data_IF_043589343263
#
_entry.id   IF_043589343263
#
_cell.length_a   1.000
_cell.length_b   1.000
_cell.length_c   1.000
_cell.angle_alpha   90.00
_cell.angle_beta   90.00
_cell.angle_gamma   90.00
#
_symmetry.space_group_name_H-M   'P 1'
#
loop_
_entity.id
_entity.type
_entity.pdbx_description
1 polymer ?
#
# COMPACT_ATOMS: atom_id res chain seq x y z
N UNK A 1 -9.99 0.50 21.60
CA UNK A 1 -8.33 0.49 20.98
C UNK A 1 -7.49 1.26 21.81
N UNK A 2 -7.25 0.95 23.18
CA UNK A 2 -6.13 2.27 24.29
C UNK A 2 -5.28 2.36 23.03
N UNK A 3 -5.00 3.65 23.02
CA UNK A 3 -3.38 4.50 22.05
C UNK A 3 -2.88 4.85 23.50
N UNK A 4 -1.42 4.42 23.04
CA UNK A 4 -0.64 5.80 23.87
C UNK A 4 -0.34 6.59 24.34
N UNK A 5 -1.01 7.62 24.88
CA UNK A 5 -0.43 8.97 24.99
C UNK A 5 0.08 9.60 25.94
N UNK A 6 1.59 10.08 25.14
CA UNK A 6 2.46 10.95 26.45
C UNK A 6 2.09 12.37 26.49
N UNK A 7 1.85 12.52 28.01
CA UNK A 7 1.64 14.15 28.33
C UNK A 7 2.98 14.57 28.38
N UNK A 8 3.08 16.04 28.04
CA UNK A 8 4.26 16.88 28.82
C UNK A 8 3.76 18.06 28.78
N UNK A 9 4.04 18.49 30.03
CA UNK A 9 4.00 19.75 30.49
C UNK A 9 5.05 20.04 31.79
N UNK A 10 5.47 21.14 32.34
CA UNK A 10 6.30 21.29 33.24
C UNK A 10 5.38 21.54 34.40
N UNK A 11 4.27 21.58 34.35
CA UNK A 11 3.71 21.86 35.52
C UNK A 11 2.74 20.65 35.95
N UNK A 12 3.08 19.92 36.89
CA UNK A 12 2.72 18.71 37.70
C UNK A 12 1.22 18.71 37.36
N UNK A 13 0.09 20.18 38.29
CA UNK A 13 -1.00 20.03 37.86
C UNK A 13 -1.75 19.79 36.68
N UNK A 14 -1.31 20.53 35.72
CA UNK A 14 -1.15 20.33 34.12
C UNK A 14 -1.53 19.17 34.00
N UNK A 15 -0.39 18.46 33.87
CA UNK A 15 0.15 16.72 33.59
C UNK A 15 -1.31 15.84 34.35
N UNK A 16 -1.48 15.93 35.52
CA UNK A 16 -2.31 15.24 36.45
C UNK A 16 -3.84 15.41 36.10
N UNK A 17 -3.86 17.04 35.39
CA UNK A 17 -5.55 16.88 34.76
C UNK A 17 -5.40 16.29 33.24
N UNK A 18 -4.75 16.38 32.62
CA UNK A 18 -4.80 15.77 31.19
C UNK A 18 -4.78 14.45 31.36
N UNK A 19 -3.92 13.80 32.49
CA UNK A 19 -4.06 12.18 32.47
C UNK A 19 -5.32 11.95 33.17
N UNK A 20 -5.48 12.31 34.12
CA UNK A 20 -7.56 11.83 34.09
C UNK A 20 -8.23 11.99 33.51
N UNK A 21 -8.29 13.12 32.65
CA UNK A 21 -9.17 13.41 31.30
C UNK A 21 -9.46 12.24 30.27
N UNK A 22 -7.60 11.98 29.88
CA UNK A 22 -7.26 10.97 28.69
C UNK A 22 -7.22 9.87 29.40
N UNK A 23 -7.19 9.52 30.82
CA UNK A 23 -7.75 7.97 31.50
C UNK A 23 -8.89 7.52 31.45
N UNK A 24 -9.86 8.55 31.59
CA UNK A 24 -11.10 8.35 31.62
C UNK A 24 -11.76 8.30 30.21
N UNK A 25 -11.04 8.07 29.14
CA UNK A 25 -11.62 7.24 27.96
C UNK A 25 -10.80 6.58 27.48
N UNK A 26 -10.67 5.88 28.29
CA UNK A 26 -9.59 4.24 28.76
C UNK A 26 -8.48 4.57 27.79
N UNK A 27 -7.00 5.78 27.33
CA UNK A 27 -6.01 6.04 26.49
C UNK A 27 -5.28 5.32 28.19
N UNK A 28 -4.01 4.74 27.19
CA UNK A 28 -2.73 4.21 28.32
C UNK A 28 -2.13 5.56 27.92
N UNK A 29 -1.77 6.74 29.24
CA UNK A 29 -1.35 7.46 29.82
C UNK A 29 0.15 7.33 30.32
N UNK A 30 1.22 8.13 29.32
CA UNK A 30 2.59 8.47 29.97
C UNK A 30 2.98 9.81 30.20
N UNK A 31 3.31 10.16 30.83
CA UNK A 31 4.20 11.66 31.87
C UNK A 31 5.39 11.47 31.68
N UNK A 32 5.57 13.05 31.57
CA UNK A 32 6.85 13.78 31.34
C UNK A 32 6.69 14.87 31.96
N UNK A 33 7.58 15.46 32.60
CA UNK A 33 7.80 16.74 33.23
C UNK A 33 9.24 17.84 32.17
N UNK A 34 9.54 17.28 31.60
CA UNK A 34 10.18 18.08 30.94
C UNK A 34 11.02 17.61 29.51
N UNK A 35 11.54 18.62 28.89
CA UNK A 35 11.81 17.44 27.10
C UNK A 35 12.61 16.79 27.08
N UNK A 36 13.74 16.65 28.02
CA UNK A 36 14.46 15.72 28.32
C UNK A 36 14.43 14.06 28.64
N UNK A 37 13.16 14.21 29.50
CA UNK A 37 12.19 12.86 29.96
C UNK A 37 11.13 12.84 28.92
N UNK A 38 10.57 13.67 27.97
CA UNK A 38 10.10 13.49 26.78
C UNK A 38 10.63 12.48 25.88
N UNK A 39 11.52 13.67 25.37
CA UNK A 39 13.00 12.55 24.66
C UNK A 39 13.05 10.96 24.82
N UNK A 40 13.36 10.34 26.00
CA UNK A 40 13.35 9.00 27.02
C UNK A 40 12.36 8.50 26.40
N UNK A 41 10.74 9.10 27.10
CA UNK A 41 10.06 8.19 26.88
C UNK A 41 9.52 7.90 25.71
N UNK A 42 9.52 8.50 24.63
CA UNK A 42 9.46 8.69 23.14
C UNK A 42 10.26 7.90 22.60
N UNK A 43 11.40 7.25 22.85
CA UNK A 43 12.44 6.21 22.81
C UNK A 43 12.03 5.05 23.55
N UNK A 44 12.13 4.94 24.56
CA UNK A 44 11.82 3.61 25.14
C UNK A 44 10.12 3.48 25.04
N UNK A 45 9.46 4.00 24.97
CA UNK A 45 7.71 3.17 25.53
C UNK A 45 6.98 3.94 23.85
N UNK A 46 7.41 4.16 22.88
CA UNK A 46 6.80 4.04 21.66
C UNK A 46 5.50 4.82 21.60
N UNK A 47 5.67 6.14 21.99
CA UNK A 47 3.66 6.20 22.59
C UNK A 47 3.08 6.99 20.70
N UNK A 48 1.70 6.48 20.53
CA UNK A 48 0.79 6.81 19.58
C UNK A 48 0.98 8.19 19.06
N UNK A 49 0.43 9.04 20.34
CA UNK A 49 0.49 10.99 20.24
C UNK A 49 1.76 11.25 21.45
N UNK A 50 1.75 12.37 21.20
CA UNK A 50 1.99 13.24 22.07
C UNK A 50 1.29 14.46 22.00
N UNK A 51 1.09 14.67 23.39
CA UNK A 51 0.97 16.21 23.69
C UNK A 51 1.50 17.03 24.58
N UNK A 52 2.37 18.38 23.99
CA UNK A 52 3.49 18.87 24.25
C UNK A 52 3.24 20.27 24.83
N UNK A 53 3.41 20.53 26.11
CA UNK A 53 3.74 21.97 26.65
C UNK A 53 4.58 22.83 25.33
N UNK A 54 4.27 23.83 25.00
CA UNK A 54 5.55 24.75 24.16
C UNK A 54 6.29 24.86 25.70
N UNK A 55 6.14 25.94 26.85
CA UNK A 55 6.68 26.48 27.80
C UNK A 55 7.07 26.05 28.82
N UNK A 56 8.43 25.42 28.62
CA UNK A 56 8.60 24.27 29.18
C UNK A 56 10.24 25.03 29.97
N UNK A 57 10.89 25.17 31.07
CA UNK A 57 12.35 25.54 31.30
C UNK A 57 13.20 24.42 30.78
N UNK A 58 14.18 25.15 29.84
CA UNK A 58 15.36 24.26 29.30
C UNK A 58 15.10 24.33 28.47
N UNK A 59 14.34 23.03 27.67
CA UNK A 59 14.48 22.56 26.46
C UNK A 59 12.81 22.73 26.46
N UNK A 60 12.96 23.76 25.56
CA UNK A 60 11.04 24.32 24.94
C UNK A 60 10.43 23.00 24.15
N UNK A 61 9.46 23.11 24.09
CA UNK A 61 8.19 22.10 23.01
C UNK A 61 8.36 22.02 21.83
N UNK A 62 8.90 23.52 21.01
CA UNK A 62 9.59 24.14 19.58
C UNK A 62 11.01 22.48 19.47
N UNK A 63 11.67 23.00 20.57
CA UNK A 63 12.96 22.22 20.31
C UNK A 63 12.83 20.40 20.65
N UNK A 64 11.51 20.05 21.37
CA UNK A 64 11.41 18.67 21.71
C UNK A 64 10.76 18.45 20.37
N UNK A 65 10.09 18.97 19.46
CA UNK A 65 9.09 18.84 18.62
C UNK A 65 10.14 18.48 17.44
N UNK A 66 11.11 19.19 17.08
CA UNK A 66 11.88 19.26 15.98
C UNK A 66 12.81 18.29 16.00
N UNK A 67 13.45 17.74 17.41
CA UNK A 67 14.12 16.67 17.40
C UNK A 67 13.44 15.03 17.16
N UNK A 68 12.02 15.14 17.50
CA UNK A 68 11.26 14.04 17.84
C UNK A 68 11.09 14.26 15.78
N UNK A 69 10.56 15.18 15.04
CA UNK A 69 10.31 14.96 13.75
C UNK A 69 11.37 15.06 13.12
N UNK A 70 13.12 14.40 13.34
CA UNK A 70 14.36 15.12 12.57
C UNK A 70 14.62 13.63 12.37
N UNK A 71 14.33 12.56 13.99
CA UNK A 71 14.89 11.30 13.97
C UNK A 71 13.73 10.31 12.97
N UNK A 72 14.10 9.62 12.06
CA UNK A 72 12.96 8.66 11.27
C UNK A 72 12.32 7.84 12.02
N UNK A 73 12.80 7.55 12.88
CA UNK A 73 12.51 6.43 13.93
C UNK A 73 10.97 7.01 14.49
N UNK A 74 10.76 8.49 14.42
CA UNK A 74 10.22 9.14 15.71
C UNK A 74 9.04 9.60 14.93
N UNK A 75 9.30 10.55 13.86
CA UNK A 75 8.77 11.74 12.77
C UNK A 75 7.29 11.25 12.49
N UNK A 76 6.99 9.60 12.29
CA UNK A 76 5.52 9.67 12.18
C UNK A 76 4.69 9.79 13.43
N UNK A 77 5.39 9.82 14.85
CA UNK A 77 4.65 9.97 15.46
C UNK A 77 3.86 11.65 15.93
N UNK A 78 2.34 11.66 15.89
CA UNK A 78 1.55 12.99 15.72
C UNK A 78 2.26 13.87 17.41
N UNK A 79 2.30 14.98 17.01
CA UNK A 79 2.70 15.93 18.21
C UNK A 79 1.65 17.14 17.77
N UNK A 80 1.18 17.06 19.10
CA UNK A 80 0.19 18.15 19.53
C UNK A 80 0.68 19.39 20.54
N UNK A 81 1.14 20.32 20.23
CA UNK A 81 1.39 21.55 20.83
C UNK A 81 0.03 21.74 22.04
N UNK A 82 0.30 22.36 22.66
CA UNK A 82 -0.85 22.42 24.24
C UNK A 82 0.03 23.73 24.77
N UNK A 83 -0.75 25.34 24.75
CA UNK A 83 0.07 26.16 24.79
C UNK A 83 -1.01 27.12 24.97
N UNK A 84 -0.48 28.10 26.38
CA UNK A 84 -1.28 29.16 26.79
C UNK A 84 -0.92 30.34 25.65
N UNK A 85 -0.30 30.01 24.47
CA UNK A 85 0.23 30.94 23.13
C UNK A 85 -1.01 30.72 22.40
N UNK A 86 -1.65 32.12 22.50
CA UNK A 86 -2.75 32.45 21.45
C UNK A 86 -2.57 33.41 19.97
N UNK A 87 -1.61 33.75 20.02
CA UNK A 87 -1.17 34.24 18.92
C UNK A 87 -0.83 32.97 17.71
N UNK A 88 -1.33 33.42 16.51
CA UNK A 88 -1.44 33.06 15.07
C UNK A 88 0.21 32.59 14.81
N UNK A 89 1.23 33.88 15.35
CA UNK A 89 2.51 33.51 14.86
C UNK A 89 3.48 32.12 15.51
N UNK A 90 2.82 32.21 17.00
CA UNK A 90 3.36 31.18 17.97
C UNK A 90 2.62 29.86 17.25
N UNK A 91 1.46 29.80 16.91
CA UNK A 91 0.70 28.44 15.97
C UNK A 91 1.75 28.10 14.72
N UNK A 92 1.95 29.73 14.08
CA UNK A 92 2.46 29.19 12.56
C UNK A 92 3.85 28.13 13.00
N UNK A 93 4.71 28.85 13.91
CA UNK A 93 6.00 28.52 14.86
C UNK A 93 6.07 26.96 14.86
N UNK A 94 4.74 26.39 15.47
CA UNK A 94 5.08 24.46 15.64
C UNK A 94 4.86 24.38 14.73
N UNK A 95 3.90 24.40 13.86
CA UNK A 95 3.20 24.14 12.47
C UNK A 95 4.84 23.71 11.53
N UNK A 96 5.36 24.87 11.93
CA UNK A 96 6.61 24.90 10.67
C UNK A 96 8.12 24.22 11.73
N UNK A 97 7.89 24.15 13.21
CA UNK A 97 8.84 22.91 14.09
C UNK A 97 8.54 21.64 13.73
N UNK A 98 7.27 21.07 12.70
CA UNK A 98 7.00 20.34 12.81
C UNK A 98 5.54 19.46 13.24
N UNK A 99 5.03 20.23 14.42
CA UNK A 99 3.60 19.60 14.42
C UNK A 99 2.89 19.27 14.17
N UNK A 100 1.88 18.27 14.01
CA UNK A 100 0.65 17.99 13.66
C UNK A 100 -0.57 18.90 13.67
N UNK A 101 -0.71 19.84 15.21
CA UNK A 101 -1.76 20.62 15.84
C UNK A 101 -1.75 21.44 16.37
N UNK A 102 -1.99 22.29 17.09
CA UNK A 102 -2.32 23.05 18.28
C UNK A 102 -3.19 22.53 18.90
N UNK A 103 -3.76 22.92 20.27
CA UNK A 103 -4.11 23.21 21.18
C UNK A 103 -4.26 24.35 22.10
N UNK A 104 -4.90 25.72 22.06
CA UNK A 104 -4.41 26.37 23.05
C UNK A 104 -5.57 26.41 24.44
N UNK A 105 -4.72 26.32 25.28
CA UNK A 105 -5.34 26.70 27.08
C UNK A 105 -6.00 28.17 27.19
N UNK A 106 -7.24 27.44 27.59
CA UNK A 106 -7.72 26.03 28.28
C UNK A 106 -8.04 25.33 27.63
N UNK A 107 -7.88 24.34 27.93
CA UNK A 107 -8.30 23.35 26.97
C UNK A 107 -10.23 23.16 26.97
N UNK A 108 -10.52 23.11 25.83
CA UNK A 108 -12.06 22.44 25.75
C UNK A 108 -11.93 21.14 25.13
N UNK A 109 -12.36 20.03 26.35
CA UNK A 109 -12.60 18.58 26.06
C UNK A 109 -13.17 18.33 24.94
N UNK A 110 -14.07 18.58 24.35
CA UNK A 110 -14.77 17.68 23.23
C UNK A 110 -13.69 18.39 21.91
N UNK A 111 -13.30 19.47 21.89
CA UNK A 111 -12.27 19.06 20.61
C UNK A 111 -10.75 18.53 20.69
N UNK A 112 -10.19 18.29 22.57
CA UNK A 112 -9.14 17.87 22.67
C UNK A 112 -9.40 16.00 22.16
N UNK A 113 -10.34 15.60 22.82
CA UNK A 113 -11.00 14.58 22.50
C UNK A 113 -10.99 13.83 21.28
N UNK A 114 -11.67 15.22 20.17
CA UNK A 114 -12.04 14.14 18.99
C UNK A 114 -10.52 14.98 18.18
N UNK A 115 -9.89 15.62 18.52
CA UNK A 115 -8.59 15.90 17.66
C UNK A 115 -7.50 14.45 17.87
N UNK A 116 -7.61 13.82 19.55
CA UNK A 116 -6.81 12.67 19.77
C UNK A 116 -7.16 11.89 18.96
N UNK A 117 -8.82 11.59 19.19
CA UNK A 117 -9.59 10.08 18.35
C UNK A 117 -8.74 10.80 16.59
N UNK A 118 -9.10 11.32 16.04
CA UNK A 118 -8.58 11.93 14.86
C UNK A 118 -6.97 11.53 14.54
N UNK A 119 -6.24 11.93 15.27
CA UNK A 119 -5.04 11.53 15.23
C UNK A 119 -4.56 10.05 15.52
N UNK A 120 -5.30 9.65 16.29
CA UNK A 120 -4.77 7.97 16.73
C UNK A 120 -5.18 7.15 15.73
N UNK A 121 -6.19 7.20 14.94
CA UNK A 121 -6.73 6.88 13.51
C UNK A 121 -5.93 6.84 12.68
N UNK A 122 -5.25 8.09 12.43
CA UNK A 122 -3.94 8.67 11.48
C UNK A 122 -2.68 7.22 11.48
N UNK A 123 -2.52 7.71 12.89
CA UNK A 123 -1.23 6.72 13.44
C UNK A 123 -1.54 4.91 13.08
N UNK A 124 -2.34 5.04 13.09
CA UNK A 124 -2.72 3.56 13.17
C UNK A 124 -2.76 3.10 11.53
N UNK A 125 -3.33 4.13 10.50
CA UNK A 125 -3.07 3.72 9.14
C UNK A 125 -1.86 3.66 8.93
N UNK A 126 -0.82 4.81 9.49
CA UNK A 126 0.51 5.06 8.69
C UNK A 126 1.38 3.93 9.76
N UNK A 127 0.82 3.51 10.92
CA UNK A 127 1.71 2.53 11.17
C UNK A 127 1.14 0.76 10.44
N UNK A 128 0.40 0.43 10.19
CA UNK A 128 -0.02 -0.44 9.03
C UNK A 128 0.63 -0.84 8.03
N UNK A 129 1.08 0.62 7.41
CA UNK A 129 1.44 0.39 6.24
C UNK A 129 3.31 0.55 6.66
N UNK A 130 4.14 1.19 7.61
CA UNK A 130 5.42 1.08 8.10
C UNK A 130 5.62 -0.50 8.49
N UNK A 131 4.67 -0.87 8.70
CA UNK A 131 5.10 -2.64 9.31
C UNK A 131 4.81 -3.48 8.20
N UNK A 132 4.16 -3.09 6.90
CA UNK A 132 4.20 -3.44 5.54
C UNK A 132 5.71 -3.48 4.92
N UNK A 133 5.70 -2.18 5.06
CA UNK A 133 7.39 -2.15 4.69
C UNK A 133 8.35 -2.59 5.45
N UNK A 134 7.88 -2.10 6.68
CA UNK A 134 9.30 -3.32 7.39
C UNK A 134 10.07 -4.49 7.07
N UNK A 135 8.58 -5.01 6.84
CA UNK A 135 8.18 -6.81 6.31
C UNK A 135 9.07 -7.06 5.13
N UNK A 136 8.80 -6.25 4.04
CA UNK A 136 9.48 -5.84 2.61
C UNK A 136 11.08 -6.02 3.43
N UNK A 137 11.44 -5.39 3.53
CA UNK A 137 12.83 -4.16 3.96
C UNK A 137 13.64 -5.69 4.63
N UNK A 138 13.09 -6.10 5.49
CA UNK A 138 13.38 -7.51 5.76
C UNK A 138 13.81 -8.80 4.84
N UNK A 139 12.88 -8.67 4.23
CA UNK A 139 13.40 -9.52 3.27
C UNK A 139 14.16 -8.98 2.16
N UNK A 140 14.64 -7.74 2.31
CA UNK A 140 15.86 -7.05 1.31
C UNK A 140 15.71 -6.41 -0.01
N UNK A 141 14.23 -6.20 0.11
CA UNK A 141 13.98 -6.27 -0.92
C UNK A 141 13.38 -4.32 -1.00
N UNK A 142 13.84 -3.06 -0.63
CA UNK A 142 13.97 -2.25 -0.56
C UNK A 142 14.70 -1.22 0.75
N UNK A 143 15.65 -0.03 0.26
CA UNK A 143 16.32 0.64 0.92
C UNK A 143 16.13 1.81 1.59
N UNK A 144 16.36 2.33 2.62
CA UNK A 144 16.00 3.64 3.55
C UNK A 144 14.82 3.60 4.15
N UNK A 145 15.22 4.49 5.30
CA UNK A 145 13.98 4.96 6.40
C UNK A 145 13.14 5.99 5.63
N UNK A 146 12.60 6.15 5.24
CA UNK A 146 11.46 7.04 4.73
C UNK A 146 11.10 7.69 5.80
N UNK A 147 11.41 9.14 5.82
CA UNK A 147 10.56 10.57 6.95
C UNK A 147 9.81 11.22 6.57
N UNK A 148 8.90 11.35 6.95
CA UNK A 148 7.48 11.89 6.63
C UNK A 148 7.80 13.50 6.08
N UNK A 149 9.03 13.93 6.95
CA UNK A 149 9.71 15.01 6.80
C UNK A 149 9.94 15.46 5.21
N UNK A 150 10.49 15.11 4.78
CA UNK A 150 10.98 14.94 2.94
C UNK A 150 9.93 14.94 2.28
N UNK A 151 8.97 14.85 2.34
CA UNK A 151 7.86 14.73 1.43
C UNK A 151 7.35 16.14 0.89
N UNK A 152 7.80 16.33 -0.36
CA UNK A 152 7.67 17.55 -1.06
C UNK A 152 5.91 18.14 -0.94
N UNK A 153 6.04 19.67 -0.10
CA UNK A 153 4.68 20.43 0.17
C UNK A 153 3.68 21.04 -1.55
N UNK A 154 4.97 21.31 -1.81
CA UNK A 154 4.61 21.93 -3.19
C UNK A 154 3.74 21.52 -4.32
N UNK A 155 3.24 22.54 -5.53
CA UNK A 155 2.74 21.79 -6.83
C UNK A 155 1.18 20.64 -6.07
N UNK A 156 0.59 20.72 -4.92
CA UNK A 156 -0.38 20.51 -4.51
C UNK A 156 -1.43 20.37 -5.45
N UNK A 157 -2.87 19.25 -5.58
CA UNK A 157 -3.88 19.76 -5.76
C UNK A 157 -4.89 19.94 -4.77
N UNK A 158 -5.29 21.19 -4.96
CA UNK A 158 -6.03 21.52 -3.13
C UNK A 158 -7.29 21.99 -4.28
N UNK A 159 -8.96 21.23 -3.48
CA UNK A 159 -9.97 21.48 -3.58
C UNK A 159 -10.31 22.36 -2.35
N UNK A 160 -11.29 24.05 -3.05
CA UNK A 160 -11.74 24.59 -1.84
C UNK A 160 -13.21 24.61 -2.41
N UNK A 161 -13.82 24.25 -1.17
CA UNK A 161 -15.53 24.06 -1.15
C UNK A 161 -15.83 25.30 -0.07
N UNK A 162 -16.00 26.62 -0.72
CA UNK A 162 -16.19 27.81 0.38
C UNK A 162 -18.07 29.01 -0.97
N UNK A 163 -18.82 28.92 -0.20
CA UNK A 163 -19.57 29.75 -0.98
C UNK A 163 -19.40 31.34 -0.79
N UNK A 164 -18.22 32.08 -0.13
CA UNK A 164 -18.36 33.06 0.04
C UNK A 164 -16.71 33.65 -1.08
N UNK A 165 -17.08 33.76 -1.98
CA UNK A 165 -16.05 33.98 -3.07
C UNK A 165 -14.90 34.65 -2.70
N UNK A 166 -14.90 35.88 -1.97
CA UNK A 166 -13.69 36.45 -1.54
C UNK A 166 -12.87 35.45 -0.34
N UNK A 167 -13.48 34.77 0.46
CA UNK A 167 -12.79 34.06 1.69
C UNK A 167 -12.07 32.57 0.21
N UNK A 168 -12.75 31.89 -0.42
CA UNK A 168 -11.84 31.16 -1.14
C UNK A 168 -11.30 31.31 -1.93
N UNK A 169 -11.08 32.73 -2.78
CA UNK A 169 -10.10 33.26 -3.55
C UNK A 169 -8.67 33.89 -2.66
N UNK A 170 -9.08 34.39 -1.11
CA UNK A 170 -7.97 34.28 -0.23
C UNK A 170 -7.24 32.97 0.26
N UNK A 171 -7.92 32.27 0.51
CA UNK A 171 -7.16 30.68 0.45
C UNK A 171 -6.58 30.32 -0.76
N UNK A 172 -7.12 30.54 -1.75
CA UNK A 172 -6.28 29.86 -3.16
C UNK A 172 -5.36 31.23 -3.04
N UNK A 173 -5.26 32.08 -3.22
CA UNK A 173 -3.96 33.14 -3.49
C UNK A 173 -3.05 32.75 -2.29
N UNK A 174 -3.10 32.61 -1.22
CA UNK A 174 -2.22 31.76 -0.20
C UNK A 174 -1.64 30.56 -0.61
N UNK A 175 -2.37 29.41 -1.19
CA UNK A 175 -1.62 28.36 -1.66
C UNK A 175 -1.27 28.51 -2.49
N UNK A 176 -1.58 28.98 -3.52
CA UNK A 176 -0.30 29.12 -5.10
C UNK A 176 0.70 29.89 -4.39
N UNK A 177 1.47 30.28 -2.91
CA UNK A 177 2.65 30.73 -3.06
C UNK A 177 3.45 29.33 -2.91
N UNK A 178 2.86 28.39 -2.76
CA UNK A 178 3.73 27.37 -3.32
C UNK A 178 3.57 26.08 -4.21
N UNK A 179 3.16 26.92 -5.10
CA UNK A 179 2.50 26.44 -6.34
C UNK A 179 1.69 25.37 -6.74
N UNK A 180 0.82 25.55 -5.46
CA UNK A 180 -0.53 24.87 -5.34
C UNK A 180 -1.57 24.87 -6.53
N UNK A 181 -1.75 23.91 -6.95
CA UNK A 181 -3.13 24.25 -7.79
C UNK A 181 -4.30 23.89 -7.06
N UNK A 182 -4.67 25.39 -6.93
CA UNK A 182 -6.29 25.60 -6.21
C UNK A 182 -6.84 25.60 -7.41
N UNK A 183 -8.61 24.85 -6.76
CA UNK A 183 -9.55 24.62 -6.93
C UNK A 183 -10.94 25.18 -6.52
N UNK A 184 -10.89 26.79 -6.63
CA UNK A 184 -12.48 26.86 -5.54
C UNK A 184 -13.82 26.51 -6.01
N UNK A 185 -14.86 26.29 -5.49
CA UNK A 185 -15.80 25.94 -6.10
C UNK A 185 -17.05 26.19 -4.61
N UNK A 186 -18.20 26.46 -5.35
CA UNK A 186 -19.03 27.26 -3.99
C UNK A 186 -20.57 26.34 -3.91
N UNK A 187 -20.49 25.03 -4.60
CA UNK A 187 -21.08 24.24 -4.28
C UNK A 187 -20.99 22.64 -4.30
N UNK A 188 -21.13 21.70 -3.11
CA UNK A 188 -20.93 20.61 -2.81
C UNK A 188 -21.19 20.01 -4.23
N UNK A 189 -21.91 19.67 -5.23
CA UNK A 189 -22.30 19.23 -6.67
C UNK A 189 -21.15 19.17 -7.22
N UNK A 190 -20.72 20.67 -7.38
CA UNK A 190 -19.30 20.97 -8.14
C UNK A 190 -18.30 20.28 -7.66
N UNK A 191 -17.96 20.22 -6.40
CA UNK A 191 -16.99 19.31 -5.68
C UNK A 191 -17.31 17.97 -6.07
N UNK A 192 -18.07 17.43 -5.83
CA UNK A 192 -18.23 16.07 -6.09
C UNK A 192 -17.83 15.68 -7.67
N UNK A 193 -18.24 16.33 -9.01
CA UNK A 193 -18.06 16.49 -10.14
C UNK A 193 -16.35 16.71 -9.97
N UNK A 194 -15.87 16.69 -9.68
CA UNK A 194 -14.32 17.68 -9.68
C UNK A 194 -13.61 16.40 -9.21
N UNK A 195 -14.00 15.63 -8.14
CA UNK A 195 -13.02 14.76 -7.38
C UNK A 195 -13.86 13.41 -8.21
N UNK A 196 -14.58 13.46 -8.83
CA UNK A 196 -14.76 11.97 -10.01
C UNK A 196 -14.17 12.16 -11.15
N UNK A 197 -13.54 12.80 -11.60
CA UNK A 197 -12.77 13.35 -13.18
C UNK A 197 -11.28 13.70 -12.80
N UNK A 198 -10.85 13.91 -11.13
CA UNK A 198 -9.82 14.36 -10.84
C UNK A 198 -9.34 13.83 -9.38
N UNK A 199 -7.76 13.52 -9.43
CA UNK A 199 -6.97 13.20 -8.05
C UNK A 199 -6.79 14.76 -7.50
N UNK A 200 -7.20 14.50 -5.93
CA UNK A 200 -6.37 16.17 -5.16
C UNK A 200 -5.90 15.14 -4.02
N UNK A 201 -4.91 16.50 -3.80
CA UNK A 201 -4.15 16.50 -2.29
C UNK A 201 -4.70 16.64 -1.13
N UNK A 202 -5.51 17.35 -1.15
CA UNK A 202 -6.40 18.19 -0.26
C UNK A 202 -7.48 18.83 -0.83
N UNK A 203 -8.92 18.63 0.18
CA UNK A 203 -10.15 19.68 0.27
C UNK A 203 -10.23 19.99 1.52
N UNK A 204 -10.60 21.33 1.34
CA UNK A 204 -10.83 22.42 2.00
C UNK A 204 -12.43 22.41 1.86
N UNK A 205 -12.89 22.42 3.37
CA UNK A 205 -14.64 22.99 3.28
C UNK A 205 -14.81 23.72 4.34
N UNK A 206 -15.39 24.47 3.48
CA UNK A 206 -16.46 25.27 4.74
C UNK A 206 -17.58 24.64 5.54
N UNK A 207 -17.56 24.77 7.08
CA UNK A 207 -19.11 24.48 7.80
C UNK A 207 -19.57 25.70 7.64
N UNK A 208 -19.54 26.61 7.34
CA UNK A 208 -20.67 28.12 7.32
C UNK A 208 -21.27 28.38 5.59
N UNK A 209 -21.51 27.11 4.68
CA UNK A 209 -22.41 26.84 3.78
C UNK A 209 -23.87 27.56 3.88
N UNK A 210 -24.00 28.36 3.19
CA UNK A 210 -25.71 29.24 3.50
C UNK A 210 -26.64 28.13 2.97
N UNK A 211 -26.58 27.78 1.66
CA UNK A 211 -27.18 26.71 1.03
C UNK A 211 -27.17 25.01 1.03
N UNK A 212 -25.89 24.59 1.92
CA UNK A 212 -25.55 23.12 1.97
C UNK A 212 -25.29 23.11 3.29
N UNK A 213 -25.05 22.20 3.76
CA UNK A 213 -24.06 21.60 5.02
C UNK A 213 -22.84 20.58 4.71
N UNK A 214 -21.89 21.70 5.41
CA UNK A 214 -20.49 21.07 4.70
C UNK A 214 -20.06 19.87 5.53
N UNK A 215 -20.47 19.82 6.81
CA UNK A 215 -20.43 18.14 7.32
C UNK A 215 -20.93 16.90 6.91
N UNK A 216 -22.12 17.50 5.74
CA UNK A 216 -22.89 16.44 5.21
C UNK A 216 -21.64 16.01 3.65
N UNK A 217 -21.57 17.02 3.12
CA UNK A 217 -20.34 17.02 1.77
C UNK A 217 -19.20 16.48 2.68
N UNK A 218 -18.51 16.69 3.89
CA UNK A 218 -17.68 15.45 4.49
C UNK A 218 -17.96 13.90 4.70
N UNK A 219 -18.82 13.95 4.92
CA UNK A 219 -19.57 12.44 5.00
C UNK A 219 -19.34 11.71 3.72
N UNK A 220 -20.02 12.49 2.86
CA UNK A 220 -20.32 11.66 1.33
C UNK A 220 -18.89 11.78 0.92
N UNK A 221 -17.79 12.53 1.04
CA UNK A 221 -16.36 12.34 0.06
C UNK A 221 -15.40 11.25 1.59
N UNK A 222 -15.86 10.67 2.51
CA UNK A 222 -15.14 9.97 3.41
C UNK A 222 -15.87 8.60 2.98
N UNK A 223 -16.94 8.38 2.52
CA UNK A 223 -17.80 7.15 2.24
C UNK A 223 -17.25 7.01 0.97
N UNK A 224 -16.86 8.12 0.05
CA UNK A 224 -16.70 7.52 -1.67
C UNK A 224 -15.16 7.18 -1.53
N UNK A 225 -15.05 5.77 -2.19
CA UNK A 225 -13.58 4.83 -2.68
C UNK A 225 -12.39 5.98 -3.10
N UNK A 226 -12.97 6.36 -3.35
CA UNK A 226 -11.76 7.88 -4.24
C UNK A 226 -11.50 8.32 -3.48
N UNK A 227 -12.39 9.34 -3.22
CA UNK A 227 -11.54 10.37 -2.21
C UNK A 227 -11.74 10.41 -0.40
N UNK A 228 -11.80 8.99 -0.11
CA UNK A 228 -11.95 8.77 1.43
C UNK A 228 -10.45 8.76 2.47
N UNK A 229 -9.35 8.39 1.52
CA UNK A 229 -8.19 8.47 1.90
C UNK A 229 -7.55 10.10 1.53
N UNK A 230 -8.27 11.11 1.28
CA UNK A 230 -7.82 12.60 0.88
C UNK A 230 -8.18 13.17 2.05
N UNK A 231 -6.71 13.81 2.63
CA UNK A 231 -7.34 14.65 3.51
C UNK A 231 -8.37 15.78 3.81
N UNK A 232 -9.36 15.93 4.71
CA UNK A 232 -10.00 17.23 4.32
C UNK A 232 -9.66 17.94 6.02
N UNK A 233 -9.81 19.31 5.48
CA UNK A 233 -9.09 20.19 6.53
C UNK A 233 -10.45 20.93 6.32
N UNK A 234 -11.07 21.42 7.69
CA UNK A 234 -12.35 22.34 7.79
C UNK A 234 -12.25 24.02 8.25
N UNK A 235 -12.93 24.75 7.32
CA UNK A 235 -12.87 25.87 8.18
C UNK A 235 -13.85 26.04 8.46
N UNK A 236 -14.37 26.75 10.16
CA UNK A 236 -15.09 27.04 10.70
C UNK A 236 -15.14 28.30 11.49
N UNK A 237 -16.41 28.50 12.15
CA UNK A 237 -16.09 29.79 13.21
C UNK A 237 -16.14 29.44 14.77
N UNK A 238 -16.13 29.61 15.64
CA UNK A 238 -16.30 29.90 17.22
C UNK A 238 -16.92 28.78 18.00
N UNK A 239 -18.87 29.53 16.78
CA UNK A 239 -20.20 28.50 16.98
C UNK A 239 -19.84 27.03 16.79
N UNK A 240 -19.19 27.01 15.87
CA UNK A 240 -19.33 25.45 15.11
C UNK A 240 -18.79 24.52 15.98
N UNK A 241 -18.01 24.57 17.23
CA UNK A 241 -16.80 23.65 17.78
C UNK A 241 -17.71 22.49 17.81
N UNK A 242 -18.60 21.94 18.19
CA UNK A 242 -19.39 21.12 18.08
C UNK A 242 -19.80 20.05 16.89
N UNK A 243 -19.47 20.72 15.78
CA UNK A 243 -19.68 20.36 14.61
C UNK A 243 -18.42 20.28 13.57
N UNK A 244 -17.48 20.83 14.01
CA UNK A 244 -15.87 20.17 14.09
C UNK A 244 -15.77 19.43 14.62
N UNK A 245 -15.77 18.91 16.15
CA UNK A 245 -15.84 17.56 16.38
C UNK A 245 -16.29 16.59 16.00
N UNK A 246 -17.33 16.37 15.28
CA UNK A 246 -18.54 15.85 15.21
C UNK A 246 -17.54 15.42 13.37
N UNK A 247 -17.17 16.29 12.65
CA UNK A 247 -16.42 16.03 11.73
C UNK A 247 -14.77 15.90 11.54
N UNK A 248 -14.60 15.76 12.73
CA UNK A 248 -13.07 15.28 13.20
C UNK A 248 -13.74 13.48 13.16
N UNK A 249 -14.59 13.03 13.36
CA UNK A 249 -15.21 12.06 14.16
C UNK A 249 -15.52 10.87 12.91
N UNK A 250 -16.00 11.98 11.59
CA UNK A 250 -16.38 11.41 10.80
C UNK A 250 -15.23 11.11 9.62
N UNK A 251 -13.98 11.81 10.01
CA UNK A 251 -12.97 11.29 9.62
C UNK A 251 -12.20 12.81 8.68
N UNK A 252 -12.52 13.72 8.68
CA UNK A 252 -12.14 15.46 8.75
C UNK A 252 -10.55 15.00 9.45
N UNK A 253 -9.89 15.76 8.59
CA UNK A 253 -8.01 15.52 9.58
C UNK A 253 -8.17 16.95 10.14
N UNK A 254 -8.18 17.98 9.84
CA UNK A 254 -8.19 19.11 11.01
C UNK A 254 -9.28 19.94 10.52
N UNK A 255 -9.14 21.06 10.85
CA UNK A 255 -10.05 22.54 10.78
C UNK A 255 -8.83 23.59 11.03
N UNK A 256 -9.71 24.62 10.41
CA UNK A 256 -9.01 25.93 11.02
C UNK A 256 -10.51 26.75 11.18
N UNK A 257 -10.06 27.92 11.71
CA UNK A 257 -10.98 28.71 12.61
C UNK A 257 -11.20 29.93 12.13
N UNK A 258 -12.33 30.62 11.57
CA UNK A 258 -11.99 31.86 10.99
C UNK A 258 -12.28 33.00 12.34
N UNK A 259 -11.51 34.16 12.22
CA UNK A 259 -10.90 34.64 10.46
C UNK A 259 -9.67 33.73 10.28
N UNK A 260 -9.29 33.50 9.05
CA UNK A 260 -8.46 32.77 8.72
C UNK A 260 -7.36 33.68 8.45
N UNK A 261 -6.31 33.16 9.27
CA UNK A 261 -4.58 33.56 8.92
C UNK A 261 -4.22 32.51 8.01
N UNK A 262 -3.54 33.48 7.13
CA UNK A 262 -2.61 33.00 5.82
C UNK A 262 -1.57 31.94 6.18
N UNK A 263 -1.19 32.14 7.37
CA UNK A 263 0.30 31.37 7.64
C UNK A 263 -0.37 30.31 8.34
N UNK A 264 -1.39 30.42 9.08
CA UNK A 264 -1.78 29.30 9.55
C UNK A 264 -2.38 28.03 8.67
N UNK A 265 -3.38 28.35 7.65
CA UNK A 265 -4.08 27.97 6.87
C UNK A 265 -2.45 27.16 6.04
N UNK A 266 -2.08 27.79 5.57
CA UNK A 266 -1.20 27.34 4.65
C UNK A 266 0.00 26.41 5.31
N UNK A 267 0.34 26.32 6.98
CA UNK A 267 1.07 25.71 7.60
C UNK A 267 0.20 24.07 7.43
N UNK A 268 -0.96 24.29 7.91
CA UNK A 268 -2.06 22.97 7.86
C UNK A 268 -2.53 22.64 6.91
N UNK A 269 -2.12 23.45 5.53
CA UNK A 269 -2.42 22.71 3.96
C UNK A 269 -1.00 22.04 4.19
N UNK A 270 0.11 22.91 4.45
CA UNK A 270 1.26 21.50 4.10
C UNK A 270 1.19 20.54 4.83
N UNK A 271 1.03 20.64 6.10
CA UNK A 271 1.02 19.50 7.33
C UNK A 271 0.25 18.30 6.41
N UNK A 272 -0.84 18.72 6.03
CA UNK A 272 -2.24 17.72 5.73
C UNK A 272 -1.44 16.86 3.96
N UNK A 273 -0.66 17.75 3.48
CA UNK A 273 -0.35 17.09 2.26
C UNK A 273 0.84 16.22 2.05
N UNK A 274 1.62 16.80 3.18
CA UNK A 274 2.90 16.08 3.55
C UNK A 274 2.70 14.70 3.70
N UNK A 275 1.78 14.71 4.55
CA UNK A 275 1.28 13.52 5.37
C UNK A 275 0.90 12.41 4.04
N UNK A 276 -0.29 13.21 3.46
CA UNK A 276 -1.16 12.28 2.17
C UNK A 276 0.08 11.74 1.15
N UNK A 277 1.03 12.36 0.54
CA UNK A 277 1.99 12.01 -0.51
C UNK A 277 2.91 10.64 0.59
N UNK A 278 3.65 11.15 2.17
CA UNK A 278 3.80 10.17 2.65
C UNK A 278 3.19 8.86 2.59
N UNK A 279 1.72 8.49 2.66
CA UNK A 279 1.07 7.48 2.81
C UNK A 279 1.12 6.76 1.24
N UNK A 280 1.35 7.79 0.79
CA UNK A 280 0.80 7.47 -1.15
C UNK A 280 2.46 6.85 -1.53
N UNK A 281 3.42 7.30 -1.29
CA UNK A 281 5.06 6.59 -0.88
C UNK A 281 4.95 5.87 -0.47
N UNK A 282 4.44 5.26 0.72
CA UNK A 282 4.64 3.88 1.34
C UNK A 282 3.32 2.40 0.65
N UNK A 283 2.94 3.35 0.30
CA UNK A 283 2.01 2.41 -0.45
C UNK A 283 2.28 1.73 -1.71
N UNK A 284 2.80 3.24 -2.31
CA UNK A 284 3.76 2.18 -4.16
C UNK A 284 4.91 1.65 -3.61
N UNK A 285 5.83 2.19 -2.60
CA UNK A 285 6.72 1.28 -2.18
C UNK A 285 6.55 0.03 -1.67
N UNK A 286 5.15 -0.64 -1.10
CA UNK A 286 4.83 -2.15 -0.68
C UNK A 286 4.45 -2.01 -1.64
N UNK A 287 4.04 -1.98 -2.61
CA UNK A 287 3.46 -2.29 -4.35
C UNK A 287 4.71 -3.16 -4.91
N UNK A 288 5.55 -2.10 -5.10
CA UNK A 288 6.32 -2.34 -5.63
C UNK A 288 7.78 -3.54 -5.42
N UNK A 289 7.44 -3.30 -3.70
CA UNK A 289 8.30 -4.87 -3.11
C UNK A 289 8.00 -6.08 -3.70
N UNK A 290 6.20 -6.07 -3.15
CA UNK A 290 5.35 -6.99 -3.24
C UNK A 290 5.34 -7.45 -4.73
N UNK A 291 5.47 -6.78 -5.59
CA UNK A 291 5.72 -7.11 -7.11
C UNK A 291 7.13 -7.93 -7.62
N UNK A 292 8.11 -7.40 -6.76
CA UNK A 292 10.05 -7.98 -6.68
C UNK A 292 9.91 -8.78 -5.70
N UNK A 293 8.85 -9.03 -5.20
CA UNK A 293 9.14 -10.27 -3.52
C UNK A 293 8.29 -11.36 -4.43
N UNK A 294 7.44 -11.59 -5.57
CA UNK A 294 6.57 -12.32 -5.93
C UNK A 294 6.92 -13.10 -7.19
N UNK A 295 7.04 -12.06 -8.54
CA UNK A 295 7.04 -12.01 -9.56
C UNK A 295 8.56 -11.98 -10.13
N UNK A 296 8.45 -13.09 -11.39
CA UNK A 296 9.78 -12.99 -12.27
C UNK A 296 9.49 -11.56 -13.00
N UNK A 297 10.58 -10.36 -13.25
CA UNK A 297 10.78 -9.50 -13.59
C UNK A 297 10.61 -9.52 -14.92
N UNK A 298 11.04 -10.48 -15.78
CA UNK A 298 10.92 -10.45 -17.35
C UNK A 298 10.08 -10.67 -17.69
N UNK A 299 9.29 -11.91 -17.20
CA UNK A 299 8.02 -13.10 -17.97
C UNK A 299 6.78 -12.16 -16.71
N UNK A 300 6.65 -11.70 -15.79
CA UNK A 300 5.84 -11.64 -14.90
C UNK A 300 4.75 -12.51 -14.17
N UNK A 301 5.34 -13.69 -14.37
CA UNK A 301 4.69 -14.85 -14.05
C UNK A 301 5.28 -14.72 -12.46
N UNK A 302 5.25 -15.70 -11.39
CA UNK A 302 5.50 -16.03 -10.34
C UNK A 302 7.11 -16.19 -10.04
N UNK A 303 7.97 -15.87 -8.91
CA UNK A 303 9.32 -16.43 -9.11
C UNK A 303 9.25 -18.09 -8.50
N UNK A 304 10.27 -18.20 -8.41
CA UNK A 304 10.79 -19.37 -7.84
C UNK A 304 10.40 -19.28 -6.35
N UNK A 305 10.85 -18.70 -5.49
CA UNK A 305 10.66 -18.20 -4.21
C UNK A 305 9.25 -18.46 -3.66
N UNK A 306 7.96 -17.75 -4.48
CA UNK A 306 6.86 -17.36 -4.13
C UNK A 306 6.67 -18.79 -4.97
N UNK A 307 6.44 -19.57 -5.56
CA UNK A 307 6.22 -21.10 -5.90
C UNK A 307 6.67 -22.02 -5.25
N UNK A 308 7.26 -22.07 -4.31
CA UNK A 308 8.57 -22.98 -3.01
C UNK A 308 7.09 -23.00 -1.89
N UNK A 309 6.58 -21.70 -1.44
CA UNK A 309 5.80 -20.92 -0.18
C UNK A 309 4.44 -21.63 -0.63
N UNK A 310 4.27 -21.13 -1.98
CA UNK A 310 2.60 -21.56 -2.52
C UNK A 310 2.75 -23.62 -2.05
N UNK A 311 3.51 -23.99 -2.79
CA UNK A 311 3.40 -25.74 -3.01
C UNK A 311 3.56 -26.36 -1.59
N UNK A 312 5.04 -25.60 -0.65
CA UNK A 312 4.34 -26.34 0.76
C UNK A 312 3.03 -25.94 1.42
N UNK A 313 2.68 -24.86 1.22
CA UNK A 313 0.54 -25.26 1.64
C UNK A 313 0.23 -25.73 1.36
N UNK A 314 0.12 -26.15 -0.24
CA UNK A 314 -0.53 -27.13 -1.06
C UNK A 314 -0.44 -28.37 -0.52
N UNK A 315 0.90 -28.74 -0.48
CA UNK A 315 1.15 -29.61 0.69
C UNK A 315 0.59 -30.46 1.82
N UNK A 316 0.67 -29.32 2.41
CA UNK A 316 0.09 -29.59 3.83
C UNK A 316 -1.44 -29.40 4.00
N UNK A 317 -2.09 -28.95 3.20
CA UNK A 317 -3.54 -29.07 2.51
C UNK A 317 -3.90 -30.06 2.39
N UNK A 318 -3.04 -31.25 1.45
CA UNK A 318 -2.80 -31.96 0.75
C UNK A 318 -3.17 -33.70 1.42
N UNK A 319 -2.59 -33.11 2.82
CA UNK A 319 -2.45 -34.05 3.82
C UNK A 319 -3.61 -34.26 4.69
N UNK A 320 -4.23 -32.82 4.45
CA UNK A 320 -5.82 -32.53 5.51
C UNK A 320 -6.88 -32.63 4.92
N UNK A 321 -7.08 -32.29 3.52
CA UNK A 321 -8.20 -32.56 2.74
C UNK A 321 -8.35 -33.65 2.12
N UNK A 322 -7.26 -34.61 1.70
CA UNK A 322 -6.91 -35.78 1.10
C UNK A 322 -7.45 -35.48 -0.65
N UNK A 323 -7.13 -34.01 -0.85
CA UNK A 323 -7.12 -34.00 -2.61
C UNK A 323 -5.87 -33.84 -3.50
N UNK A 324 -5.91 -34.42 -4.36
CA UNK A 324 -4.75 -34.52 -5.19
C UNK A 324 -3.92 -33.37 -6.23
N UNK A 325 -3.32 -33.47 -6.34
CA UNK A 325 -2.48 -32.21 -7.03
C UNK A 325 -1.57 -32.49 -7.90
N UNK A 326 -1.33 -32.34 -9.18
CA UNK A 326 0.04 -32.32 -10.18
C UNK A 326 1.01 -31.22 -10.45
N UNK A 327 2.31 -31.31 -10.26
CA UNK A 327 3.21 -30.26 -10.37
C UNK A 327 3.68 -31.24 -11.68
N UNK A 328 4.25 -29.60 -12.77
CA UNK A 328 4.80 -30.03 -13.68
C UNK A 328 5.82 -29.48 -14.41
N UNK A 329 6.76 -29.49 -14.60
CA UNK A 329 8.14 -28.72 -14.98
C UNK A 329 8.01 -28.62 -16.09
N UNK A 330 8.34 -27.58 -16.88
CA UNK A 330 8.49 -27.46 -18.25
C UNK A 330 9.83 -26.53 -18.66
N UNK A 331 10.45 -27.08 -19.40
CA UNK A 331 11.68 -26.34 -20.24
C UNK A 331 11.33 -26.44 -21.85
N UNK A 332 11.86 -25.04 -22.57
CA UNK A 332 12.10 -24.61 -23.33
C UNK A 332 13.26 -25.22 -24.62
N UNK A 333 12.35 -26.10 -25.44
CA UNK A 333 13.31 -26.80 -26.18
C UNK A 333 14.50 -26.05 -26.98
N UNK A 334 15.50 -26.77 -26.52
CA UNK A 334 17.15 -25.77 -27.53
C UNK A 334 17.18 -24.39 -27.40
N UNK A 335 16.64 -23.51 -26.04
CA UNK A 335 16.58 -21.93 -25.62
C UNK A 335 17.83 -21.31 -26.03
N UNK A 336 18.67 -22.19 -25.55
CA UNK A 336 20.52 -21.75 -25.45
C UNK A 336 20.85 -21.50 -27.67
N UNK A 337 20.18 -22.50 -27.95
CA UNK A 337 20.34 -22.36 -29.79
C UNK A 337 19.48 -20.92 -30.36
N UNK A 338 18.43 -20.60 -29.73
CA UNK A 338 17.85 -19.31 -30.03
C UNK A 338 18.84 -18.17 -29.56
N UNK A 339 19.13 -18.25 -28.25
CA UNK A 339 19.91 -17.40 -27.78
C UNK A 339 21.21 -16.90 -28.58
N UNK A 340 21.93 -17.72 -28.50
CA UNK A 340 23.23 -18.08 -29.69
C UNK A 340 22.75 -17.58 -31.39
N UNK A 341 22.00 -17.68 -31.46
CA UNK A 341 21.73 -17.26 -32.92
C UNK A 341 20.90 -15.89 -33.39
N UNK A 342 20.10 -16.03 -32.75
CA UNK A 342 19.44 -14.42 -32.79
C UNK A 342 19.73 -13.44 -31.17
N UNK A 343 20.37 -13.56 -30.55
CA UNK A 343 20.38 -13.05 -29.33
C UNK A 343 19.69 -13.16 -28.22
N UNK A 344 20.22 -12.62 -26.93
CA UNK A 344 19.06 -12.26 -25.82
C UNK A 344 18.24 -11.81 -25.69
N UNK A 345 18.07 -10.66 -26.36
CA UNK A 345 16.79 -9.83 -26.58
C UNK A 345 15.72 -10.49 -27.11
N UNK A 346 16.16 -11.21 -28.31
CA UNK A 346 15.23 -12.07 -29.19
C UNK A 346 14.58 -13.16 -28.03
N UNK A 347 15.61 -13.47 -26.98
CA UNK A 347 15.47 -15.30 -25.89
C UNK A 347 14.25 -14.41 -24.89
N UNK A 348 14.63 -12.90 -24.64
CA UNK A 348 13.49 -12.44 -24.15
C UNK A 348 12.32 -12.72 -24.53
N UNK A 349 11.65 -11.98 -25.44
CA UNK A 349 10.59 -12.12 -26.27
C UNK A 349 10.14 -13.15 -26.54
N UNK A 350 10.26 -14.17 -26.47
CA UNK A 350 10.91 -15.40 -26.55
C UNK A 350 9.93 -16.14 -25.20
N UNK A 351 10.80 -15.89 -24.09
CA UNK A 351 10.43 -16.46 -22.65
C UNK A 351 9.07 -15.43 -22.42
N UNK A 352 9.02 -14.38 -22.54
CA UNK A 352 7.78 -13.37 -22.43
C UNK A 352 6.49 -14.19 -23.02
N UNK A 353 6.71 -14.70 -24.35
CA UNK A 353 5.46 -15.18 -25.00
C UNK A 353 4.86 -16.42 -24.62
N UNK A 354 5.97 -17.33 -24.21
CA UNK A 354 5.55 -18.39 -23.80
C UNK A 354 5.05 -18.37 -22.15
N UNK A 355 5.62 -17.47 -21.44
CA UNK A 355 4.85 -16.93 -20.11
C UNK A 355 3.54 -16.56 -20.66
N UNK A 356 3.23 -15.95 -21.64
CA UNK A 356 1.43 -15.50 -21.60
C UNK A 356 0.66 -16.86 -22.03
N UNK A 357 1.47 -17.46 -23.21
CA UNK A 357 0.68 -18.68 -23.35
C UNK A 357 0.30 -19.36 -22.29
N UNK A 358 1.50 -19.84 -21.31
CA UNK A 358 1.28 -20.66 -20.50
C UNK A 358 -0.03 -20.06 -19.55
N UNK A 359 0.08 -18.75 -19.02
CA UNK A 359 -0.62 -18.10 -18.40
C UNK A 359 -2.23 -18.33 -18.88
N UNK A 360 -2.14 -18.04 -19.96
CA UNK A 360 -3.82 -18.19 -20.65
C UNK A 360 -4.30 -19.56 -20.87
N UNK A 361 -3.37 -20.46 -20.72
CA UNK A 361 -3.94 -21.79 -20.49
C UNK A 361 -4.20 -22.54 -19.40
N UNK A 362 -3.98 -21.64 -18.28
CA UNK A 362 -4.22 -22.20 -16.84
C UNK A 362 -5.34 -21.17 -16.09
N UNK A 363 -6.04 -22.02 -15.11
CA UNK A 363 -6.96 -21.26 -14.23
C UNK A 363 -6.48 -20.61 -13.67
N UNK A 364 -7.19 -19.22 -12.93
CA UNK A 364 -6.72 -18.26 -11.76
C UNK A 364 -6.61 -19.29 -10.52
N UNK A 365 -6.84 -20.57 -10.38
CA UNK A 365 -6.71 -20.83 -9.26
C UNK A 365 -5.11 -21.99 -9.42
N UNK A 366 -4.97 -21.96 -10.79
CA UNK A 366 -3.46 -22.80 -11.20
C UNK A 366 -2.55 -21.77 -10.56
N UNK A 367 -1.27 -22.53 -10.46
CA UNK A 367 0.22 -21.17 -10.27
C UNK A 367 1.26 -22.22 -11.42
N UNK A 368 1.34 -20.54 -11.82
CA UNK A 368 2.62 -20.75 -12.85
C UNK A 368 3.58 -20.10 -12.31
N UNK A 369 4.92 -20.20 -12.66
CA UNK A 369 6.38 -19.63 -12.30
C UNK A 369 7.12 -20.14 -13.22
N UNK A 370 8.01 -19.18 -13.03
CA UNK A 370 9.17 -19.22 -13.68
C UNK A 370 10.55 -19.64 -12.55
N UNK A 371 11.20 -20.61 -12.75
CA UNK A 371 12.46 -21.11 -11.86
C UNK A 371 13.91 -20.12 -11.88
N UNK A 372 14.11 -20.05 -13.47
CA UNK A 372 15.53 -19.24 -13.75
C UNK A 372 15.61 -19.96 -15.63
N UNK A 373 16.28 -18.82 -16.03
CA UNK A 373 16.69 -19.31 -17.31
C UNK A 373 15.43 -19.54 -18.61
N UNK A 374 15.15 -20.88 -19.07
CA UNK A 374 14.19 -21.07 -19.87
C UNK A 374 13.11 -21.82 -18.75
N UNK A 375 13.02 -22.53 -17.74
CA UNK A 375 12.35 -23.42 -16.86
C UNK A 375 11.12 -22.98 -15.88
N UNK A 376 10.14 -23.66 -16.70
CA UNK A 376 8.97 -22.91 -15.34
C UNK A 376 8.35 -24.30 -15.08
N UNK A 377 7.72 -24.09 -14.03
CA UNK A 377 6.54 -24.71 -13.37
C UNK A 377 4.99 -24.11 -12.93
N UNK A 378 4.39 -25.06 -13.47
CA UNK A 378 2.86 -24.96 -13.50
C UNK A 378 2.24 -25.98 -12.18
N UNK A 379 1.60 -25.71 -11.30
CA UNK A 379 1.10 -26.19 -10.05
C UNK A 379 -0.35 -26.15 -10.47
N UNK A 380 -1.00 -27.56 -9.97
CA UNK A 380 -2.74 -27.77 -10.89
C UNK A 380 -3.01 -28.25 -9.57
N UNK A 381 -4.03 -27.45 -8.33
CA UNK A 381 -4.38 -27.37 -7.25
C UNK A 381 -5.91 -28.70 -7.68
N UNK A 382 -6.01 -29.69 -6.48
CA UNK A 382 -7.39 -30.12 -7.17
C UNK A 382 -7.59 -30.95 -8.28
N UNK A 383 -6.89 -31.51 -9.09
CA UNK A 383 -6.99 -31.89 -10.59
C UNK A 383 -6.65 -33.78 -10.17
N UNK A 384 -7.19 -34.24 -11.25
CA UNK A 384 -7.09 -35.69 -11.37
C UNK A 384 -6.02 -36.37 -12.20
N UNK A 385 -5.71 -37.26 -12.36
CA UNK A 385 -4.43 -37.52 -13.31
C UNK A 385 -4.96 -37.31 -14.53
N UNK A 386 -6.25 -38.03 -15.38
CA UNK A 386 -6.33 -37.36 -16.43
C UNK A 386 -6.63 -35.85 -16.75
N UNK A 387 -7.06 -35.46 -15.93
CA UNK A 387 -7.13 -33.86 -16.35
C UNK A 387 -5.64 -33.17 -16.03
N UNK A 388 -4.75 -33.76 -15.37
CA UNK A 388 -3.30 -33.31 -15.48
C UNK A 388 -2.72 -33.43 -16.23
N UNK A 389 -2.66 -34.42 -17.16
CA UNK A 389 -2.35 -35.08 -18.82
C UNK A 389 -3.17 -34.22 -20.31
N UNK A 390 -4.34 -33.90 -20.21
CA UNK A 390 -4.92 -33.40 -20.64
C UNK A 390 -4.29 -31.52 -20.56
N UNK A 391 -4.18 -31.25 -19.80
CA UNK A 391 -3.78 -29.82 -19.62
C UNK A 391 -2.17 -29.60 -19.37
N UNK A 392 -0.78 -30.71 -19.89
CA UNK A 392 0.23 -30.50 -19.56
C UNK A 392 -0.33 -30.17 -21.33
N UNK A 393 -0.94 -31.73 -21.98
CA UNK A 393 -0.59 -31.54 -23.38
C UNK A 393 -1.15 -30.66 -23.91
N UNK A 394 -1.84 -29.65 -23.29
CA UNK A 394 -2.66 -28.63 -23.67
C UNK A 394 -1.30 -27.25 -23.41
N UNK A 395 -0.73 -27.05 -22.97
CA UNK A 395 0.80 -26.17 -22.53
C UNK A 395 1.00 -26.24 -23.45
N UNK A 396 1.52 -27.99 -23.74
CA UNK A 396 3.09 -28.31 -24.82
C UNK A 396 2.16 -27.89 -26.25
N UNK A 397 1.46 -28.41 -26.24
CA UNK A 397 0.33 -27.72 -27.62
C UNK A 397 0.21 -26.07 -28.08
N UNK A 398 0.04 -25.26 -27.11
CA UNK A 398 -0.08 -24.09 -26.87
C UNK A 398 1.36 -22.84 -27.04
N UNK A 399 2.40 -23.66 -26.86
CA UNK A 399 3.64 -23.44 -27.22
C UNK A 399 4.24 -23.60 -28.87
N UNK A 400 3.64 -25.31 -29.20
CA UNK A 400 4.20 -25.52 -30.11
C UNK A 400 3.61 -25.34 -31.26
N UNK A 401 2.61 -25.45 -31.35
CA UNK A 401 1.28 -25.06 -33.00
C UNK A 401 0.99 -23.86 -33.24
N UNK A 402 1.90 -22.58 -32.45
CA UNK A 402 1.90 -21.38 -33.20
C UNK A 402 3.28 -20.70 -32.72
N UNK A 403 3.73 -19.96 -34.14
CA UNK A 403 5.33 -19.45 -33.97
C UNK A 403 5.25 -18.88 -32.99
N UNK A 404 6.09 -17.93 -32.47
CA UNK A 404 6.21 -17.24 -31.28
C UNK A 404 6.90 -15.58 -32.52
N UNK A 405 6.02 -14.78 -32.67
CA UNK A 405 5.71 -13.39 -32.91
C UNK A 405 7.46 -12.68 -32.64
N UNK A 406 8.65 -12.18 -32.73
CA UNK A 406 9.54 -11.51 -32.32
C UNK A 406 9.95 -10.97 -33.77
N UNK A 407 11.12 -9.88 -32.76
CA UNK A 407 12.11 -9.28 -33.85
C UNK A 407 12.94 -9.59 -34.52
N UNK A 408 12.90 -10.76 -34.63
CA UNK A 408 13.79 -11.87 -35.44
C UNK A 408 13.86 -11.42 -37.02
N UNK A 409 15.02 -11.60 -38.01
CA UNK A 409 15.00 -11.10 -38.93
C UNK A 409 13.35 -12.20 -40.24
N UNK A 410 13.32 -13.28 -39.43
CA UNK A 410 12.22 -13.43 -40.26
C UNK A 410 10.53 -13.97 -39.78
N UNK A 411 10.75 -12.45 -38.59
CA UNK A 411 9.32 -12.19 -38.11
C UNK A 411 8.65 -13.03 -36.90
N UNK A 412 9.28 -14.28 -36.76
CA UNK A 412 8.57 -15.55 -35.81
C UNK A 412 9.93 -16.42 -35.76
N UNK A 413 9.58 -17.14 -34.50
CA UNK A 413 10.60 -18.46 -34.25
C UNK A 413 9.46 -19.35 -33.83
N UNK A 414 9.63 -21.29 -34.15
CA UNK A 414 9.06 -21.71 -34.22
C UNK A 414 9.89 -22.43 -32.83
N UNK A 415 8.91 -22.75 -31.48
CA UNK A 415 9.88 -23.20 -30.41
C UNK A 415 8.77 -24.15 -29.84
N UNK A 416 9.44 -25.15 -29.00
CA UNK A 416 8.64 -26.27 -28.44
C UNK A 416 9.16 -26.10 -26.86
N UNK A 417 8.58 -27.38 -26.35
CA UNK A 417 8.72 -27.47 -24.63
C UNK A 417 8.42 -28.76 -24.51
N UNK A 418 9.48 -29.62 -23.42
CA UNK A 418 9.07 -30.80 -22.75
C UNK A 418 8.61 -30.83 -21.58
N UNK A 419 8.43 -31.45 -21.40
CA UNK A 419 6.83 -31.34 -19.76
C UNK A 419 7.94 -32.58 -19.09
N UNK A 420 7.60 -32.94 -17.37
CA UNK A 420 7.30 -33.78 -16.85
C UNK A 420 6.67 -33.28 -15.94
N UNK A 421 5.79 -34.23 -15.37
CA UNK A 421 4.96 -34.30 -14.78
C UNK A 421 4.50 -35.07 -13.12
N UNK A 422 4.34 -34.53 -12.26
CA UNK A 422 4.45 -35.66 -11.18
C UNK A 422 3.12 -35.49 -10.33
N UNK A 423 2.30 -37.02 -10.00
CA UNK A 423 1.07 -36.52 -9.43
C UNK A 423 1.92 -36.64 -7.84
N UNK A 424 0.86 -35.54 -6.95
CA UNK A 424 0.94 -35.97 -5.49
C UNK A 424 -0.35 -36.30 -4.89
N UNK A 425 -0.55 -37.73 -4.22
CA UNK A 425 -1.50 -37.88 -3.93
C UNK A 425 -1.35 -37.97 -2.61
N UNK A 426 -2.27 -38.22 -1.19
CA UNK A 426 -2.58 -37.61 -0.15
C UNK A 426 -1.02 -38.76 0.78
N UNK A 427 -0.24 -37.55 1.31
CA UNK A 427 0.86 -38.31 2.32
C UNK A 427 1.94 -37.02 2.27
N UNK A 428 2.73 -38.05 3.26
CA UNK A 428 4.03 -36.78 3.67
C UNK A 428 4.72 -36.71 2.23
N UNK A 429 5.04 -35.59 1.79
CA UNK A 429 5.83 -35.07 0.84
C UNK A 429 6.68 -33.83 1.10
N UNK A 430 7.31 -33.74 0.62
CA UNK A 430 8.34 -32.34 0.68
C UNK A 430 8.86 -31.91 -0.43
N UNK A 431 8.62 -30.19 -0.78
CA UNK A 431 8.77 -29.28 -1.72
C UNK A 431 10.24 -29.98 -2.60
N UNK A 432 10.99 -30.30 -2.32
CA UNK A 432 11.94 -31.22 -3.06
C UNK A 432 11.71 -32.10 -4.01
N UNK A 433 11.03 -33.12 -2.86
CA UNK A 433 10.87 -35.02 -2.96
C UNK A 433 9.75 -34.60 -4.46
N UNK A 434 8.37 -33.48 -4.54
CA UNK A 434 8.01 -32.77 -5.59
C UNK A 434 8.68 -32.66 -6.93
N UNK A 435 9.71 -32.05 -6.91
CA UNK A 435 10.06 -31.07 -7.86
C UNK A 435 10.90 -32.12 -8.44
N UNK A 436 11.88 -33.16 -7.85
CA UNK A 436 12.74 -34.39 -8.14
C UNK A 436 12.09 -34.84 -8.74
N UNK A 437 10.96 -35.29 -8.80
CA UNK A 437 10.20 -36.38 -9.49
C UNK A 437 9.47 -35.98 -11.29
N UNK A 438 9.10 -34.93 -10.65
CA UNK A 438 8.50 -33.82 -12.30
C UNK A 438 9.99 -33.50 -13.11
N UNK A 439 11.31 -32.97 -12.31
CA UNK A 439 12.70 -33.05 -12.97
C UNK A 439 13.00 -34.35 -13.88
N UNK A 440 12.88 -35.64 -13.25
CA UNK A 440 13.21 -36.97 -13.85
C UNK A 440 12.52 -37.07 -14.56
N UNK A 441 10.94 -37.00 -14.98
CA UNK A 441 9.85 -36.94 -16.00
C UNK A 441 10.33 -35.99 -16.74
N UNK A 442 11.13 -34.87 -16.70
CA UNK A 442 11.24 -34.20 -17.73
C UNK A 442 12.68 -34.77 -18.67
N UNK A 443 13.61 -34.63 -17.20
CA UNK A 443 14.89 -35.80 -18.23
C UNK A 443 14.19 -36.74 -19.23
N UNK A 444 13.51 -37.34 -18.64
CA UNK A 444 12.92 -38.14 -20.08
C UNK A 444 12.31 -37.84 -21.10
N UNK A 445 11.37 -36.69 -20.74
CA UNK A 445 11.07 -36.25 -21.98
C UNK A 445 12.10 -35.68 -22.72
N UNK A 446 13.14 -35.13 -22.20
CA UNK A 446 14.31 -34.10 -23.24
C UNK A 446 15.09 -35.69 -23.92
N UNK A 447 15.29 -36.83 -23.34
CA UNK A 447 16.24 -37.75 -23.95
C UNK A 447 14.71 -38.88 -24.88
N UNK A 448 13.89 -38.46 -25.01
CA UNK A 448 12.39 -39.12 -26.04
C UNK A 448 12.19 -38.27 -27.13
N UNK A 449 13.42 -37.28 -27.45
CA UNK A 449 12.85 -36.74 -28.55
C UNK A 449 12.63 -35.23 -28.15
N UNK A 450 12.06 -34.94 -27.22
CA UNK A 450 11.85 -33.72 -27.05
C UNK A 450 10.55 -33.49 -27.42
N UNK A 451 9.98 -32.20 -27.16
CA UNK A 451 8.10 -32.00 -27.76
C UNK A 451 7.34 -33.02 -26.90
N UNK A 452 7.43 -33.24 -25.77
CA UNK A 452 6.58 -34.66 -25.32
C UNK A 452 6.46 -34.25 -23.80
N UNK A 453 5.53 -34.65 -23.31
CA UNK A 453 4.70 -34.68 -21.51
C UNK A 453 5.48 -36.17 -21.58
N UNK A 454 5.82 -36.42 -19.90
CA UNK A 454 5.91 -37.70 -19.48
C UNK A 454 5.59 -37.81 -18.07
N UNK A 455 5.24 -38.09 -17.26
CA UNK A 455 4.58 -38.70 -16.56
C UNK A 455 5.19 -40.18 -15.39
N UNK A 456 5.27 -39.72 -14.33
CA UNK A 456 6.14 -40.71 -13.02
C UNK A 456 5.93 -42.17 -13.65
N UNK A 457 3.96 -42.00 -13.74
CA UNK A 457 3.32 -43.45 -13.44
C UNK A 457 2.87 -43.91 -14.75
N UNK A 458 2.49 -42.81 -16.00
CA UNK A 458 2.02 -43.02 -17.17
C UNK A 458 3.05 -42.61 -18.69
N UNK A 459 4.52 -42.15 -17.85
CA UNK A 459 5.71 -42.42 -19.31
C UNK A 459 5.00 -41.40 -19.99
N UNK A 460 5.53 -42.08 -21.79
CA UNK A 460 5.31 -40.41 -22.16
C UNK A 460 4.00 -40.81 -23.02
N UNK A 461 3.14 -40.03 -22.86
CA UNK A 461 1.85 -39.71 -23.45
C UNK A 461 1.59 -39.85 -25.47
N UNK A 462 0.76 -40.49 -25.66
CA UNK A 462 0.35 -39.92 -26.48
C UNK A 462 0.24 -38.29 -27.26
N UNK A 463 0.30 -37.84 -27.94
CA UNK A 463 -0.65 -36.41 -28.47
C UNK A 463 -1.48 -36.40 -28.51
N UNK A 464 -1.98 -37.73 -29.84
CA UNK A 464 -3.05 -37.69 -30.18
C UNK A 464 -4.80 -38.23 -29.31
N UNK A 465 -4.41 -38.76 -28.41
CA UNK A 465 -4.90 -39.08 -27.20
C UNK A 465 -5.87 -37.76 -26.55
N UNK A 466 -5.12 -36.40 -27.03
CA UNK A 466 -5.10 -35.68 -26.21
C UNK A 466 -5.63 -34.37 -26.95
N UNK A 467 -5.99 -34.57 -28.22
CA UNK A 467 -6.53 -33.72 -29.02
C UNK A 467 -8.11 -33.27 -28.70
N UNK A 468 -8.10 -32.39 -28.82
CA UNK A 468 -9.82 -32.03 -28.36
C UNK A 468 -10.04 -32.22 -29.56
N UNK A 469 -11.74 -32.96 -29.84
CA UNK A 469 -12.47 -32.81 -31.11
C UNK A 469 -12.80 -31.30 -30.96
N UNK A 470 -12.85 -30.43 -32.11
CA UNK A 470 -13.74 -29.02 -32.26
C UNK A 470 -15.08 -29.42 -31.47
N UNK A 471 -15.38 -28.20 -30.33
CA UNK A 471 -16.40 -28.12 -29.92
C UNK A 471 -17.62 -28.17 -31.18
N UNK A 472 -18.88 -28.86 -31.33
CA UNK A 472 -19.45 -28.44 -32.19
C UNK A 472 -20.16 -27.39 -32.05
N UNK A 473 -20.20 -25.95 -33.35
CA UNK A 473 -20.74 -25.02 -33.55
C UNK A 473 -22.29 -25.21 -33.09
N UNK A 474 -23.00 -25.05 -32.01
CA UNK A 474 -24.23 -25.40 -31.48
C UNK A 474 -25.26 -23.81 -32.70
N UNK A 475 -25.19 -23.83 -33.91
CA UNK A 475 -26.00 -23.12 -34.45
C UNK A 475 -27.20 -22.39 -33.72
#
# INVERSE_FOLDING_TARGET
>A
MSARILVVDDILPNVKLLEAKLSSEYYDVLTATSGEEALQRVAQDSPDIILLDVMMPGMDGFEVCRRIKQNPSYAHIPVVMVTALTDSTDKVRGLEAGADDFLSKPLNDTALMARVRSLVRLKMTVDEWRNRENTANQLGIAEGAANVMNEPVEEARVLVVDDQSFEADKIAETLHRDNDIVVPVDTGIKAMELVSQHDFDLIIISLNLKNEDGLRLCSHLKSNERTRAVPILMVATEDDLERVARGLEIGAHDYVMRPVDRNEILARARTQIRRRRFQDRLQANYQVSLSMALTDPLTGLYNRRYMEVHLQKLIQKNLESKKPFCALLLDIDHFKKVNDTYGHGIGDEVLKTVAFRLKDNLRSVDLVARLGGEEFVAILPDTSEDMSQFIAERLRRSIAEKPVKCSAPQGEIVVTTSIGGAFIEPGEHNVQSVLDRADKALYQAKETGRNCTVFEKSGKLDPDRFRQEPRPIIE
#
